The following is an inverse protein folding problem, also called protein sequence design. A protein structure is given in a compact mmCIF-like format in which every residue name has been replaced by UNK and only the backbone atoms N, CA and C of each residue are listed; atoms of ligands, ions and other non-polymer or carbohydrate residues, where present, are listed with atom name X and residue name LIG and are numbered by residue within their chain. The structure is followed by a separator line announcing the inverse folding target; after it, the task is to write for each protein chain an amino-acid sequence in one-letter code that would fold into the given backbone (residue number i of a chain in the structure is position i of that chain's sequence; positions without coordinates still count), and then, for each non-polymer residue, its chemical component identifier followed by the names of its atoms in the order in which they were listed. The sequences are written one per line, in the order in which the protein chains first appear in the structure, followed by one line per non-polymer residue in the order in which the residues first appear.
data_IF_856542288963
#
_entry.id   IF_856542288963
#
_cell.length_a   1.000
_cell.length_b   1.000
_cell.length_c   1.000
_cell.angle_alpha   90.00
_cell.angle_beta   90.00
_cell.angle_gamma   90.00
#
_symmetry.space_group_name_H-M   'P 1'
#
loop_
_entity.id
_entity.type
_entity.pdbx_description
1 polymer ?
#
# COMPACT_ATOMS: atom_id res chain seq x y z
N UNK A 1 8.14 -5.75 12.34
CA UNK A 1 8.60 -3.72 12.07
C UNK A 1 6.98 -3.27 11.82
N UNK A 2 6.18 -3.67 11.06
CA UNK A 2 4.51 -3.31 10.87
C UNK A 2 3.95 -3.15 12.01
N UNK A 3 3.91 -4.51 12.62
CA UNK A 3 2.76 -4.49 13.81
C UNK A 3 3.11 -3.87 15.32
N UNK A 4 4.42 -3.20 15.21
CA UNK A 4 5.06 -2.84 16.25
C UNK A 4 4.62 -1.01 15.72
N UNK A 5 4.51 -1.23 14.78
CA UNK A 5 3.93 0.50 13.97
C UNK A 5 2.85 0.74 14.25
N UNK A 6 1.84 -0.35 14.08
CA UNK A 6 0.32 -0.22 14.06
C UNK A 6 0.33 0.56 15.61
N UNK A 7 1.05 -0.51 16.37
CA UNK A 7 0.21 -0.57 17.81
C UNK A 7 1.05 0.67 18.43
N UNK A 8 2.53 0.97 18.20
CA UNK A 8 2.68 2.88 18.60
C UNK A 8 2.08 4.12 18.22
N UNK A 9 2.18 3.94 16.94
CA UNK A 9 1.95 4.93 15.62
C UNK A 9 0.15 5.07 15.67
N UNK A 10 -0.27 3.83 15.48
CA UNK A 10 -1.80 3.73 14.93
C UNK A 10 -1.38 2.94 13.63
N UNK A 11 -2.90 2.38 13.09
CA UNK A 11 -3.16 2.19 11.90
C UNK A 11 -3.47 2.87 10.57
N UNK A 12 -3.39 4.31 11.33
CA UNK A 12 -3.73 5.57 9.83
C UNK A 12 -2.36 6.37 10.09
N UNK A 13 -1.43 6.30 10.89
CA UNK A 13 -0.13 6.85 10.86
C UNK A 13 0.82 6.48 9.39
N UNK A 14 1.14 8.12 9.01
CA UNK A 14 1.92 8.31 7.82
C UNK A 14 3.22 6.55 7.72
N UNK A 15 3.75 6.41 8.50
CA UNK A 15 5.01 5.79 8.89
C UNK A 15 3.91 4.15 8.67
N UNK A 16 3.14 3.84 9.49
CA UNK A 16 2.90 2.72 9.62
C UNK A 16 2.10 2.27 7.95
N UNK A 17 1.78 3.47 7.32
CA UNK A 17 0.64 3.52 5.65
C UNK A 17 2.26 2.62 4.62
N UNK A 18 3.50 3.58 5.34
CA UNK A 18 4.43 3.29 4.35
C UNK A 18 5.04 1.89 4.84
N UNK A 19 4.71 1.31 6.25
CA UNK A 19 5.47 0.39 6.18
C UNK A 19 4.57 -0.93 5.54
N UNK A 20 3.25 -0.75 5.34
CA UNK A 20 2.10 -1.59 5.08
C UNK A 20 2.13 -1.23 3.09
N UNK A 21 2.69 -0.75 2.55
CA UNK A 21 3.40 -0.34 1.44
C UNK A 21 4.71 -1.76 0.77
N UNK A 22 5.14 -1.04 1.85
CA UNK A 22 7.05 -1.62 1.70
C UNK A 22 6.52 -3.03 1.31
N UNK A 23 5.46 -3.79 2.60
CA UNK A 23 5.27 -5.22 2.58
C UNK A 23 4.72 -5.50 1.39
N UNK A 24 3.35 -4.72 1.00
CA UNK A 24 2.85 -5.23 -0.28
C UNK A 24 4.03 -5.11 -1.66
N UNK A 25 4.95 -4.36 -1.50
CA UNK A 25 6.13 -4.35 -2.40
C UNK A 25 6.92 -5.70 -2.85
N UNK A 26 7.26 -6.11 -1.33
CA UNK A 26 7.83 -7.55 -1.11
C UNK A 26 7.04 -8.63 -1.20
N UNK A 27 5.72 -8.64 -1.15
CA UNK A 27 4.85 -9.63 -1.44
C UNK A 27 4.76 -9.78 -3.48
N UNK A 28 4.63 -8.90 -3.74
CA UNK A 28 5.07 -8.64 -5.35
C UNK A 28 6.00 -8.73 -5.59
N UNK A 29 7.70 -8.55 -5.34
CA UNK A 29 8.53 -9.59 -5.37
C UNK A 29 8.79 -11.16 -5.44
N UNK A 30 7.74 -11.68 -4.22
CA UNK A 30 7.22 -12.63 -4.07
C UNK A 30 6.92 -13.42 -4.96
N UNK A 31 5.71 -12.38 -5.76
CA UNK A 31 4.69 -13.40 -7.16
C UNK A 31 3.44 -13.54 -6.28
N UNK A 32 3.37 -13.08 -5.09
CA UNK A 32 2.12 -13.25 -4.30
C UNK A 32 0.83 -11.72 -4.65
N UNK A 33 1.11 -11.79 -5.71
CA UNK A 33 0.23 -10.50 -6.15
C UNK A 33 -1.25 -10.19 -5.73
N UNK A 34 -2.18 -11.08 -5.42
CA UNK A 34 -3.37 -10.68 -4.69
C UNK A 34 -3.43 -10.38 -3.34
N UNK A 35 -2.07 -10.94 -2.52
CA UNK A 35 -1.40 -10.43 -1.17
C UNK A 35 -0.82 -8.83 -1.56
N UNK A 36 -0.41 -8.41 -2.20
CA UNK A 36 0.20 -7.54 -2.65
C UNK A 36 -1.42 -6.56 -3.12
N UNK A 37 -1.80 -6.61 -4.18
CA UNK A 37 -3.20 -5.66 -4.47
C UNK A 37 -4.07 -5.36 -3.16
N UNK A 38 -4.28 -6.28 -2.50
CA UNK A 38 -4.86 -6.27 -0.91
C UNK A 38 -4.19 -5.13 -0.04
N UNK A 39 -3.08 -5.40 0.04
CA UNK A 39 -2.44 -3.89 0.86
C UNK A 39 -2.30 -2.88 -0.09
N UNK A 40 -1.93 -3.06 -1.10
CA UNK A 40 -1.87 -1.40 -1.47
C UNK A 40 -3.74 -0.98 -1.55
N UNK A 41 -4.22 -1.42 -2.20
CA UNK A 41 -6.03 -0.90 -1.95
C UNK A 41 -6.21 -0.62 -0.22
N UNK A 42 -5.74 -1.45 0.60
CA UNK A 42 -5.76 -1.06 1.84
C UNK A 42 -5.11 0.37 2.27
N UNK A 43 -4.00 0.11 1.72
CA UNK A 43 -2.77 1.63 1.99
C UNK A 43 -3.20 2.86 1.42
N UNK A 44 -3.90 2.66 -0.15
CA UNK A 44 -4.40 3.87 -0.88
C UNK A 44 -5.67 4.49 0.07
N UNK A 45 -6.54 3.29 0.68
CA UNK A 45 -7.73 3.83 0.97
C UNK A 45 -7.87 4.83 2.62
N UNK A 46 -6.79 3.87 3.51
CA UNK A 46 -6.72 4.82 4.60
C UNK A 46 -5.47 6.16 4.31
N UNK A 47 -4.90 6.26 3.30
CA UNK A 47 -3.87 7.50 2.70
C UNK A 47 -5.00 8.94 2.28
N UNK A 48 -5.69 7.88 1.26
CA UNK A 48 -6.42 9.23 0.80
C UNK A 48 -7.80 9.84 2.04
N UNK A 49 -7.97 8.41 3.14
CA UNK A 49 -8.81 9.09 4.43
C UNK A 49 -8.06 10.15 5.46
N UNK A 50 -6.49 9.71 5.68
CA UNK A 50 -5.93 10.54 6.44
C UNK A 50 -5.39 11.72 6.02
N UNK A 51 -4.65 11.70 4.46
CA UNK A 51 -4.15 12.49 3.99
C UNK A 51 -4.43 13.54 3.13
N UNK A 52 -5.87 12.69 2.57
CA UNK A 52 -6.06 13.75 1.27
C UNK A 52 -5.88 13.17 -0.20
N UNK A 53 -6.91 13.28 -1.37
CA UNK A 53 -6.49 12.91 -2.22
C UNK A 53 -4.86 13.61 -2.89
N UNK A 54 -4.76 14.88 -2.73
CA UNK A 54 -4.02 15.71 -2.79
C UNK A 54 -2.55 15.62 -2.48
N UNK A 55 -2.36 14.73 -1.21
CA UNK A 55 -1.26 14.32 -0.70
C UNK A 55 -0.08 13.52 -1.68
N UNK A 56 1.69 14.26 -1.35
CA UNK A 56 2.24 13.76 -2.32
C UNK A 56 2.31 11.93 -2.54
N UNK A 57 2.18 11.32 -1.28
CA UNK A 57 2.37 10.00 -1.14
C UNK A 57 1.05 9.02 -1.68
N UNK A 58 0.06 9.71 -2.19
CA UNK A 58 -1.30 9.13 -2.53
C UNK A 58 -0.94 8.72 -3.76
N UNK A 59 -0.33 9.68 -4.62
CA UNK A 59 0.14 9.13 -6.02
C UNK A 59 0.69 7.76 -5.53
N UNK A 60 1.90 7.73 -5.53
CA UNK A 60 2.66 7.11 -5.24
C UNK A 60 1.83 5.64 -4.94
N UNK A 61 1.06 5.58 -4.12
CA UNK A 61 0.39 4.47 -3.72
C UNK A 61 -0.70 3.54 -4.83
N UNK A 62 -0.89 4.79 -5.80
CA UNK A 62 -1.53 4.36 -7.26
C UNK A 62 -0.69 3.66 -7.89
N UNK A 63 0.44 4.16 -8.51
CA UNK A 63 1.05 3.67 -9.06
C UNK A 63 2.34 2.12 -8.36
N UNK A 64 1.78 2.20 -7.29
CA UNK A 64 2.54 0.91 -7.11
C UNK A 64 0.95 0.11 -7.14
N UNK A 65 -0.06 0.13 -6.82
CA UNK A 65 -0.96 -0.51 -7.33
C UNK A 65 -1.32 -1.17 -8.85
N UNK A 66 -0.68 0.34 -9.63
CA UNK A 66 -0.75 -0.26 -11.13
C UNK A 66 0.06 -1.28 -11.48
N UNK A 67 1.33 -0.96 -10.90
CA UNK A 67 2.26 -2.07 -11.51
C UNK A 67 2.27 -3.47 -10.69
N UNK A 68 1.40 -3.58 -9.53
CA UNK A 68 0.55 -5.25 -9.30
C UNK A 68 -0.23 -5.18 -10.40
N UNK A 69 -1.35 -4.95 -10.48
CA UNK A 69 -2.30 -5.25 -12.21
C UNK A 69 -1.70 -5.30 -12.97
N UNK A 70 -0.56 -5.04 -13.19
CA UNK A 70 0.14 -5.21 -14.59
C UNK A 70 1.18 -6.69 -14.60
N UNK A 71 1.48 -6.92 -13.09
CA UNK A 71 2.33 -8.24 -13.01
C UNK A 71 1.49 -9.36 -12.86
N UNK A 72 0.00 -8.91 -12.59
CA UNK A 72 -1.18 -9.77 -12.80
C UNK A 72 -1.45 -10.47 -13.59
N UNK A 73 -1.46 -9.38 -14.73
CA UNK A 73 -2.25 -9.53 -16.15
C UNK A 73 -3.36 -9.00 -16.67
N UNK A 74 -3.91 -8.52 -15.29
CA UNK A 74 -4.82 -7.61 -15.03
C UNK A 74 -5.10 -6.26 -15.68
N UNK A 75 -4.72 -6.20 -16.93
CA UNK A 75 -5.01 -4.71 -17.67
C UNK A 75 -6.11 -5.43 -19.02
N UNK A 76 -7.41 -5.02 -18.68
CA UNK A 76 -8.49 -5.02 -19.60
C UNK A 76 -8.74 -3.35 -20.06
#
# INVERSE_FOLDING_TARGET
VLEGRETVLGPDHPDTLTSLNNLAITLQTQGKYDESEALHRRALQRRRKVLGSDHPHTPSSLHNLAAVLGDQGKYV
#
